data_IF_266936469337
#
_entry.id   IF_266936469337
#
_cell.length_a   1.000
_cell.length_b   1.000
_cell.length_c   1.000
_cell.angle_alpha   90.00
_cell.angle_beta   90.00
_cell.angle_gamma   90.00
#
_symmetry.space_group_name_H-M   'P 1'
#
loop_
_entity.id
_entity.type
_entity.pdbx_description
1 polymer ?
#
# COMPACT_ATOMS: atom_id res chain seq x y z
N UNK A 1 14.06 1.58 9.27
CA UNK A 1 12.87 0.80 9.27
C UNK A 1 11.02 0.88 9.77
N UNK A 2 10.62 0.82 9.22
CA UNK A 2 9.16 1.74 9.90
C UNK A 2 8.17 0.51 9.35
N UNK A 3 6.99 1.21 10.49
CA UNK A 3 6.20 0.18 11.04
C UNK A 3 4.87 0.77 9.73
N UNK A 4 4.17 -0.14 8.87
CA UNK A 4 3.01 -0.04 8.23
C UNK A 4 2.01 -0.50 8.03
N UNK A 5 0.72 -0.94 8.32
CA UNK A 5 -0.46 -1.13 8.52
C UNK A 5 -1.11 -1.32 7.13
N UNK A 6 -0.74 -2.64 6.50
CA UNK A 6 -0.85 -3.15 5.00
C UNK A 6 -2.13 -4.14 4.57
N UNK A 7 -3.22 -4.05 3.87
CA UNK A 7 -3.86 -4.94 3.78
C UNK A 7 -5.56 -4.21 2.93
N UNK A 8 -6.52 -4.78 3.16
CA UNK A 8 -7.49 -4.40 2.55
C UNK A 8 -9.01 -3.95 3.65
N UNK A 9 -9.68 -3.59 3.03
CA UNK A 9 -11.09 -3.11 4.18
C UNK A 9 -11.11 -4.07 4.86
N UNK A 10 -10.89 -5.27 5.06
CA UNK A 10 -11.41 -6.34 5.63
C UNK A 10 -9.90 -6.97 6.49
N UNK A 11 -9.03 -6.76 6.04
CA UNK A 11 -7.57 -7.53 6.79
C UNK A 11 -6.74 -7.22 6.60
N UNK A 12 -6.11 -6.68 7.67
CA UNK A 12 -5.00 -6.10 7.90
C UNK A 12 -4.16 -6.60 8.91
N UNK A 13 -2.53 -5.98 8.19
CA UNK A 13 -1.68 -6.34 9.12
C UNK A 13 -0.34 -5.63 9.46
N UNK A 14 0.05 -5.57 10.27
CA UNK A 14 1.31 -4.52 10.63
C UNK A 14 2.27 -5.03 9.88
N UNK A 15 3.35 -4.82 9.29
CA UNK A 15 4.75 -4.90 9.03
C UNK A 15 5.56 -4.18 9.18
N UNK A 16 6.64 -4.57 9.27
CA UNK A 16 7.94 -3.73 9.73
C UNK A 16 8.93 -3.68 8.34
N UNK A 17 9.11 -2.67 7.58
CA UNK A 17 10.01 -2.51 6.10
C UNK A 17 11.13 -1.32 6.01
N UNK A 18 12.02 -1.98 5.23
CA UNK A 18 12.37 -0.54 4.84
C UNK A 18 12.11 0.54 3.72
N UNK A 19 12.30 1.89 4.33
CA UNK A 19 11.84 2.67 3.31
C UNK A 19 12.36 2.41 1.91
N UNK A 20 13.28 2.13 1.80
CA UNK A 20 13.62 2.12 0.54
C UNK A 20 13.30 1.03 -0.60
N UNK A 21 12.46 0.27 0.49
CA UNK A 21 11.71 -0.83 -0.60
C UNK A 21 10.53 -0.17 -1.25
N UNK A 22 10.61 -0.93 -2.91
CA UNK A 22 9.23 -0.23 -3.50
C UNK A 22 8.26 -0.51 -3.10
N UNK A 23 6.94 0.20 -3.30
CA UNK A 23 5.51 0.03 -2.96
C UNK A 23 5.03 -1.29 -3.39
N UNK A 24 5.30 -2.00 -4.61
CA UNK A 24 4.90 -2.77 -5.41
C UNK A 24 5.81 -3.90 -5.02
N UNK A 25 6.44 -4.06 -4.20
CA UNK A 25 7.10 -5.20 -3.94
C UNK A 25 6.81 -5.57 -2.59
N UNK A 26 6.67 -4.51 -1.96
CA UNK A 26 5.77 -4.45 -0.26
C UNK A 26 4.47 -4.94 -0.69
N UNK A 27 3.52 -4.72 -1.25
CA UNK A 27 2.11 -5.34 -2.09
C UNK A 27 2.28 -6.60 -2.24
N UNK A 28 3.18 -7.11 -3.08
CA UNK A 28 3.10 -8.36 -3.55
C UNK A 28 3.38 -9.27 -2.44
N UNK A 29 4.72 -9.04 -1.69
CA UNK A 29 5.04 -9.92 -0.59
C UNK A 29 4.08 -10.14 0.53
N UNK A 30 2.93 -9.19 0.37
CA UNK A 30 1.90 -9.21 1.48
C UNK A 30 0.81 -9.77 0.84
N UNK A 31 0.80 -10.14 -0.50
CA UNK A 31 -0.14 -10.80 -1.43
C UNK A 31 -1.36 -10.25 -1.34
N UNK A 32 -1.29 -8.39 -1.34
CA UNK A 32 -1.78 -7.65 -1.85
C UNK A 32 -1.86 -7.42 -3.36
N UNK A 33 -3.12 -7.16 -4.11
CA UNK A 33 -3.25 -7.88 -5.61
C UNK A 33 -3.45 -6.21 -6.19
N UNK A 34 -2.87 -5.73 -6.63
CA UNK A 34 -2.27 -4.04 -7.40
C UNK A 34 -3.42 -4.35 -8.70
N UNK A 35 -3.77 -5.12 -9.13
CA UNK A 35 -4.29 -4.92 -10.44
C UNK A 35 -5.70 -4.70 -10.65
N UNK A 36 -5.96 -4.88 -9.27
CA UNK A 36 -7.75 -4.35 -9.15
C UNK A 36 -8.05 -2.82 -8.19
N UNK A 37 -8.92 -2.45 -8.09
CA UNK A 37 -8.96 -1.16 -6.73
C UNK A 37 -8.01 -0.46 -6.79
N UNK A 38 -8.06 0.53 -5.87
CA UNK A 38 -7.02 1.49 -6.00
C UNK A 38 -6.37 1.27 -4.38
N UNK A 39 -4.85 1.66 -4.41
CA UNK A 39 -3.95 2.04 -3.17
C UNK A 39 -4.77 3.17 -2.32
N UNK A 40 -4.82 3.17 -1.26
CA UNK A 40 -5.14 4.29 -0.46
C UNK A 40 -3.73 4.47 0.86
N UNK A 41 -3.31 5.19 0.72
CA UNK A 41 -1.72 5.61 1.81
C UNK A 41 -2.62 6.70 2.60
N UNK A 42 -2.76 6.41 3.93
CA UNK A 42 -3.56 7.54 5.31
C UNK A 42 -4.89 7.92 4.54
N UNK A 43 -5.55 7.00 3.67
CA UNK A 43 -7.03 7.75 3.20
C UNK A 43 -6.62 8.19 1.89
N UNK A 44 -5.61 8.29 0.92
CA UNK A 44 -5.42 9.22 0.32
C UNK A 44 -4.75 8.17 -0.94
N UNK A 45 -5.73 8.50 -2.10
CA UNK A 45 -5.65 7.49 -3.40
C UNK A 45 -4.03 8.02 -3.92
N UNK A 46 -3.88 6.86 -4.38
CA UNK A 46 -2.71 7.29 -5.27
C UNK A 46 -2.48 6.50 -6.66
N UNK A 47 -1.98 7.36 -7.61
CA UNK A 47 -1.63 7.02 -8.89
C UNK A 47 -1.21 5.25 -9.19
N UNK A 48 -1.76 4.66 -9.88
CA UNK A 48 -0.39 3.26 -10.28
C UNK A 48 0.81 3.65 -11.04
N UNK A 49 1.59 4.63 -11.59
CA UNK A 49 2.50 5.26 -11.74
C UNK A 49 3.61 5.51 -10.62
N UNK A 50 3.07 5.88 -9.51
CA UNK A 50 3.18 5.77 -7.86
C UNK A 50 4.23 4.29 -7.03
N UNK A 51 3.44 3.00 -7.71
CA UNK A 51 3.30 1.91 -7.30
C UNK A 51 4.94 1.17 -7.31
N UNK A 52 5.35 1.84 -8.51
CA UNK A 52 7.30 1.74 -8.69
C UNK A 52 7.93 2.50 -8.12
N UNK A 53 7.72 3.46 -7.26
CA UNK A 53 8.32 4.37 -6.44
C UNK A 53 8.84 3.51 -4.83
N UNK A 54 9.82 3.72 -4.09
CA UNK A 54 10.11 3.37 -2.44
C UNK A 54 8.95 4.09 -2.10
N UNK A 55 9.07 3.87 -0.24
CA UNK A 55 8.06 4.05 0.30
C UNK A 55 8.72 5.50 0.59
N UNK A 56 10.37 5.69 0.87
CA UNK A 56 10.52 7.34 1.21
C UNK A 56 10.53 7.90 -0.22
N UNK A 57 10.20 7.47 -1.37
CA UNK A 57 9.90 8.51 -2.14
C UNK A 57 8.57 8.76 -2.19
N UNK A 58 7.55 8.06 -1.76
CA UNK A 58 6.07 8.47 -1.60
C UNK A 58 5.95 9.45 -0.43
N UNK A 59 6.71 9.10 0.47
CA UNK A 59 6.65 10.23 1.81
C UNK A 59 6.09 9.21 2.57
N UNK A 60 5.81 7.92 2.71
CA UNK A 60 5.72 6.77 3.61
C UNK A 60 5.89 7.04 5.17
N UNK A 61 5.59 7.41 5.73
CA UNK A 61 5.89 7.60 7.22
C UNK A 61 6.02 6.50 8.27
N UNK A 62 6.64 5.94 9.28
CA UNK A 62 6.46 5.42 10.50
C UNK A 62 4.20 5.50 11.20
N UNK A 63 4.11 4.38 10.70
CA UNK A 63 2.72 3.53 11.30
C UNK A 63 1.71 4.24 10.30
N UNK A 64 2.05 4.40 9.06
CA UNK A 64 1.42 4.34 8.07
C UNK A 64 0.28 3.38 7.26
N UNK A 65 -0.59 3.96 6.80
CA UNK A 65 -1.62 3.09 6.59
C UNK A 65 -1.41 2.58 5.04
N UNK A 66 -1.28 1.90 4.24
CA UNK A 66 -1.27 1.54 2.95
C UNK A 66 -2.78 0.13 2.46
N UNK A 67 -3.71 0.80 2.74
CA UNK A 67 -4.91 -0.07 2.23
C UNK A 67 -5.34 -0.16 0.86
N UNK A 68 -5.76 -1.58 0.33
CA UNK A 68 -6.03 -1.68 -0.94
C UNK A 68 -7.81 -1.67 -1.09
N UNK A 69 -8.13 -0.82 -1.63
CA UNK A 69 -9.47 -0.52 -1.72
C UNK A 69 -9.96 -1.01 -2.89
N UNK A 70 -11.09 -1.93 -2.82
CA UNK A 70 -11.63 -2.96 -4.13
C UNK A 70 -12.72 -1.81 -4.66
N UNK A 71 -12.58 -1.57 -6.09
CA UNK A 71 -13.38 -1.08 -6.67
C UNK A 71 -14.72 -1.68 -6.59
N UNK A 72 -15.91 -1.31 -6.46
CA UNK A 72 -16.93 -1.41 -6.25
C UNK A 72 -17.16 -1.57 -7.77
N UNK A 73 -17.69 -2.81 -8.12
CA UNK A 73 -17.86 -3.39 -9.43
C UNK A 73 -19.87 -2.89 -9.95
N UNK A 74 -20.17 -1.92 -9.12
CA UNK A 74 -21.23 -2.34 -9.69
C UNK A 74 -22.21 -1.67 -10.43
N UNK A 75 -21.43 -2.43 -11.61
CA UNK A 75 -22.08 -2.05 -12.51
C UNK A 75 -23.11 -1.67 -12.35
#
# INVERSE_FOLDING_TARGET
>A
MINVTIGTNTSRKKVVIDPNTKLSDLLADNGVNTSVGTIHIDGMPISRSDYNKTLSELDIKDNAYIISVAKADNA
#
